data_IF_488910906939
#
_entry.id   IF_488910906939
#
_cell.length_a   1.000
_cell.length_b   1.000
_cell.length_c   1.000
_cell.angle_alpha   90.00
_cell.angle_beta   90.00
_cell.angle_gamma   90.00
#
_symmetry.space_group_name_H-M   'P 1'
#
loop_
_entity.id
_entity.type
_entity.pdbx_description
1 polymer ?
#
# COMPACT_ATOMS: atom_id res chain seq x y z
N UNK A 1 4.33 4.25 11.69
CA UNK A 1 4.68 2.50 11.90
C UNK A 1 5.54 2.18 13.62
N UNK A 2 4.92 2.07 14.35
CA UNK A 2 5.19 1.60 15.40
C UNK A 2 5.19 0.50 15.71
N UNK A 3 6.27 0.15 16.74
CA UNK A 3 6.16 -1.66 17.11
C UNK A 3 5.96 -1.68 18.69
N UNK A 4 5.21 -2.39 19.10
CA UNK A 4 5.10 -2.58 20.21
C UNK A 4 5.54 -4.23 20.88
N UNK A 5 6.13 -4.06 22.24
CA UNK A 5 6.89 -4.79 22.87
C UNK A 5 6.15 -5.44 23.79
N UNK A 6 5.35 -6.32 24.05
CA UNK A 6 4.60 -6.97 25.50
C UNK A 6 5.43 -7.23 26.38
N UNK A 7 7.04 -7.16 26.34
CA UNK A 7 7.32 -8.10 27.41
C UNK A 7 7.88 -6.66 28.23
N UNK A 8 8.17 -5.48 27.68
CA UNK A 8 8.04 -4.24 28.76
C UNK A 8 6.94 -3.14 28.69
N UNK A 9 6.26 -3.53 27.21
CA UNK A 9 4.98 -2.83 27.51
C UNK A 9 5.07 -1.61 26.40
N UNK A 10 6.51 -1.58 25.81
CA UNK A 10 6.91 -0.15 25.30
C UNK A 10 6.53 0.10 23.84
N UNK A 11 6.28 1.17 23.80
CA UNK A 11 5.82 1.24 22.40
C UNK A 11 7.18 2.26 21.41
N UNK A 12 7.81 2.07 20.60
CA UNK A 12 8.79 2.92 19.73
C UNK A 12 8.38 2.67 18.29
N UNK A 13 8.23 4.14 17.76
CA UNK A 13 9.14 4.27 16.39
C UNK A 13 9.59 3.78 15.22
N UNK A 14 9.14 2.77 14.59
CA UNK A 14 9.99 2.65 13.28
C UNK A 14 10.11 3.54 12.54
N UNK A 15 9.14 4.08 11.98
CA UNK A 15 9.24 4.63 10.50
C UNK A 15 8.21 5.67 10.59
N UNK A 16 8.82 7.22 10.60
CA UNK A 16 7.53 8.57 10.59
C UNK A 16 8.05 8.98 9.27
N UNK A 17 6.88 10.29 8.62
CA UNK A 17 7.11 10.68 7.61
C UNK A 17 6.23 10.55 6.62
N UNK A 18 5.20 9.53 6.82
CA UNK A 18 4.54 8.79 5.72
C UNK A 18 3.30 9.34 5.70
N UNK A 19 3.24 9.61 4.15
CA UNK A 19 1.65 10.23 4.23
C UNK A 19 0.06 9.30 4.23
N UNK A 20 0.57 7.69 5.00
CA UNK A 20 -0.73 6.83 5.28
C UNK A 20 0.05 5.41 5.07
N UNK A 21 0.36 5.36 6.22
CA UNK A 21 0.80 3.35 6.47
C UNK A 21 -0.23 3.27 5.91
N UNK A 22 -0.78 2.22 5.17
CA UNK A 22 -1.94 1.55 5.05
C UNK A 22 -1.99 -0.39 4.70
N UNK A 23 -0.51 -1.05 4.81
CA UNK A 23 -0.17 -1.87 4.47
C UNK A 23 0.81 -2.48 5.21
N UNK A 24 1.51 -3.82 5.86
CA UNK A 24 2.53 -4.14 6.37
C UNK A 24 3.01 -5.54 5.94
N UNK A 25 3.98 -5.95 5.31
CA UNK A 25 4.35 -6.90 5.15
C UNK A 25 5.74 -7.77 5.93
N UNK A 26 6.12 -8.47 6.64
CA UNK A 26 7.45 -8.74 7.38
C UNK A 26 8.34 -10.03 6.29
N UNK A 27 9.12 -9.39 5.79
CA UNK A 27 10.05 -10.59 5.13
C UNK A 27 10.44 -11.91 5.66
N UNK A 28 10.84 -13.10 5.49
CA UNK A 28 10.50 -14.62 5.90
C UNK A 28 11.48 -14.28 6.98
N UNK A 29 13.14 -13.92 7.01
CA UNK A 29 13.92 -13.95 8.06
C UNK A 29 13.79 -12.68 9.18
N UNK A 30 12.72 -11.84 8.93
CA UNK A 30 11.73 -11.04 9.63
C UNK A 30 12.77 -9.69 9.80
N UNK A 31 13.87 -9.63 9.39
CA UNK A 31 14.36 -8.52 9.07
C UNK A 31 14.16 -6.79 7.91
N UNK A 32 13.41 -7.71 6.75
CA UNK A 32 13.04 -6.75 6.26
C UNK A 32 11.23 -6.22 6.47
N UNK A 33 10.81 -5.02 6.84
CA UNK A 33 9.79 -4.68 6.96
C UNK A 33 9.22 -3.71 5.70
N UNK A 34 8.42 -3.94 5.05
CA UNK A 34 7.96 -3.31 3.39
C UNK A 34 6.66 -2.77 4.72
N UNK A 35 6.41 -1.45 3.83
CA UNK A 35 5.67 -0.37 4.04
C UNK A 35 4.90 0.36 3.12
N UNK A 36 3.77 0.10 2.92
CA UNK A 36 2.73 0.86 1.75
C UNK A 36 2.35 1.88 2.32
N UNK A 37 2.92 3.23 1.54
CA UNK A 37 2.45 4.52 1.71
C UNK A 37 1.69 5.28 0.39
N UNK A 38 0.10 5.32 1.41
CA UNK A 38 -0.90 5.28 0.06
C UNK A 38 -0.23 6.75 0.01
N UNK A 39 -0.48 7.67 0.18
CA UNK A 39 -0.31 9.50 -0.07
C UNK A 39 1.12 9.42 -0.87
N UNK A 40 1.98 8.32 -1.08
CA UNK A 40 3.69 8.94 -1.72
C UNK A 40 3.50 8.03 -2.77
N UNK A 41 2.48 6.99 -2.64
CA UNK A 41 2.50 5.56 -4.09
C UNK A 41 3.97 5.47 -4.22
N UNK A 42 4.17 4.79 -2.68
CA UNK A 42 5.38 3.86 -2.82
C UNK A 42 4.86 2.56 -1.80
N UNK A 43 5.88 1.53 -1.55
CA UNK A 43 6.06 0.75 -0.73
C UNK A 43 7.71 0.92 0.15
N UNK A 44 7.79 1.32 0.98
CA UNK A 44 9.05 1.60 1.87
C UNK A 44 9.29 0.06 2.09
N UNK A 45 10.77 -0.55 1.98
CA UNK A 45 11.45 -1.28 3.03
C UNK A 45 12.50 -0.99 3.65
N UNK A 46 12.54 -1.20 5.28
CA UNK A 46 13.35 -0.51 6.07
C UNK A 46 13.71 -2.04 7.02
N UNK A 47 14.48 -1.59 7.74
CA UNK A 47 15.42 -2.66 8.75
C UNK A 47 14.14 -3.07 10.03
N UNK A 48 13.50 -4.53 10.29
CA UNK A 48 12.86 -4.08 10.95
C UNK A 48 13.12 -3.62 12.16
N UNK A 49 14.64 -4.07 13.20
CA UNK A 49 15.19 -3.58 14.30
C UNK A 49 15.43 -2.09 14.31
N UNK A 50 15.55 -1.52 13.17
CA UNK A 50 15.52 -0.22 13.39
C UNK A 50 14.07 0.66 14.34
N UNK A 51 14.98 2.17 14.37
CA UNK A 51 13.83 2.59 14.96
C UNK A 51 14.54 4.11 14.29
N UNK A 52 13.28 4.83 14.71
CA UNK A 52 13.21 6.65 14.36
C UNK A 52 13.67 6.81 13.12
N UNK A 53 13.36 5.81 12.37
CA UNK A 53 13.53 6.07 10.59
C UNK A 53 12.87 7.12 10.14
N UNK A 54 12.99 7.99 9.37
CA UNK A 54 11.92 8.99 8.23
C UNK A 54 12.55 8.55 7.11
N UNK A 55 10.94 8.19 6.34
CA UNK A 55 10.71 8.05 4.83
C UNK A 55 11.79 8.82 4.09
N UNK A 56 12.32 8.61 3.12
CA UNK A 56 13.39 9.88 2.20
C UNK A 56 14.36 10.00 3.11
N UNK A 57 15.12 9.45 4.08
CA UNK A 57 15.69 10.20 4.80
C UNK A 57 16.93 9.10 4.38
N UNK A 58 18.55 9.59 5.22
CA UNK A 58 19.23 8.29 4.40
C UNK A 58 19.70 7.17 4.43
N UNK A 59 18.95 6.70 5.66
CA UNK A 59 18.87 5.29 6.09
C UNK A 59 17.38 4.57 5.59
N UNK A 60 16.11 4.72 4.79
CA UNK A 60 15.01 4.74 4.44
C UNK A 60 14.74 5.67 2.89
N UNK A 61 15.05 4.52 2.12
CA UNK A 61 14.55 4.62 0.66
C UNK A 61 13.23 3.71 0.64
N UNK A 62 12.90 4.50 -0.75
CA UNK A 62 11.60 3.19 -1.12
C UNK A 62 12.03 2.24 -2.23
N UNK A 63 11.39 0.95 -1.77
CA UNK A 63 11.81 -0.16 -2.52
C UNK A 63 10.83 0.08 -4.09
N UNK A 64 9.44 0.70 -3.35
CA UNK A 64 8.70 0.78 -5.54
C UNK A 64 8.77 1.92 -4.95
N UNK A 65 8.37 2.66 -6.43
CA UNK A 65 7.99 4.41 -6.52
C UNK A 65 7.12 4.61 -7.37
N UNK A 66 5.95 4.81 -7.80
CA UNK A 66 5.59 5.69 -9.02
C UNK A 66 4.22 4.20 -9.20
N UNK A 67 3.71 3.96 -8.36
CA UNK A 67 2.54 2.79 -8.08
C UNK A 67 1.57 3.29 -8.95
N UNK A 68 0.88 2.29 -10.05
CA UNK A 68 -0.11 2.50 -10.54
C UNK A 68 -1.31 2.91 -9.95
N UNK A 69 -1.69 2.71 -8.84
CA UNK A 69 -3.15 3.11 -7.78
C UNK A 69 -2.35 3.75 -6.21
N UNK A 70 -3.32 3.57 -5.67
CA UNK A 70 -2.94 4.51 -4.04
C UNK A 70 -2.80 2.88 -3.52
N UNK A 71 -1.12 2.21 -2.58
CA UNK A 71 -1.08 1.38 -2.39
C UNK A 71 -1.96 1.05 -1.18
N UNK A 72 -2.42 -0.09 -0.81
CA UNK A 72 -3.22 -0.67 0.61
C UNK A 72 -2.58 -1.83 1.17
N UNK A 73 -3.26 -2.63 1.28
CA UNK A 73 -2.37 -4.09 1.94
C UNK A 73 -1.11 -4.28 0.79
N UNK A 74 -0.09 -5.49 2.15
CA UNK A 74 0.91 -5.70 1.36
C UNK A 74 0.56 -7.54 2.12
N UNK A 75 1.40 -8.26 1.44
CA UNK A 75 1.15 -9.54 1.53
C UNK A 75 2.17 -10.07 1.24
N UNK A 76 3.52 -11.28 1.51
CA UNK A 76 4.84 -11.80 0.92
C UNK A 76 4.20 -12.96 1.71
N UNK A 77 4.49 -13.43 -0.03
CA UNK A 77 4.70 -15.24 -0.29
C UNK A 77 6.57 -16.07 0.36
N UNK A 78 6.28 -17.02 0.51
CA UNK A 78 7.75 -17.89 1.09
C UNK A 78 8.25 -18.04 -0.36
N UNK A 79 8.18 -17.47 -1.52
CA UNK A 79 9.03 -17.43 -2.51
C UNK A 79 9.85 -16.07 -2.74
N UNK A 80 9.67 -15.18 -1.65
CA UNK A 80 9.76 -13.92 -1.32
C UNK A 80 8.70 -13.11 -2.35
N UNK A 81 7.71 -13.37 -2.95
CA UNK A 81 6.79 -12.84 -3.87
C UNK A 81 5.82 -11.29 -2.77
N UNK A 82 6.41 -10.23 -2.90
CA UNK A 82 5.55 -9.15 -2.57
C UNK A 82 4.06 -8.68 -3.23
N UNK A 83 2.91 -9.14 -2.88
CA UNK A 83 2.27 -8.45 -3.31
C UNK A 83 1.01 -7.28 -2.64
N UNK A 84 0.95 -6.04 -3.94
CA UNK A 84 1.05 -5.00 -3.58
C UNK A 84 -0.22 -4.75 -4.08
N UNK A 85 -1.59 -4.46 -3.35
CA UNK A 85 -2.98 -4.45 -3.28
C UNK A 85 -3.07 -2.74 -3.60
N UNK A 86 -3.92 -2.19 -4.40
CA UNK A 86 -4.51 -1.08 -4.90
C UNK A 86 -5.95 -0.70 -4.38
N UNK A 87 -6.50 -0.02 -3.96
CA UNK A 87 -7.74 0.61 -3.45
C UNK A 87 -8.09 1.13 -4.55
N UNK A 88 -7.56 2.26 -5.15
CA UNK A 88 -7.85 3.34 -6.01
C UNK A 88 -6.68 3.51 -7.09
N UNK A 89 -7.17 3.94 -8.00
CA UNK A 89 -6.65 4.22 -8.67
C UNK A 89 -5.88 5.55 -8.57
N UNK A 90 -5.08 6.13 -9.64
CA UNK A 90 -4.27 7.29 -9.35
C UNK A 90 -5.31 8.70 -9.58
N UNK A 91 -5.42 9.24 -8.26
CA UNK A 91 -6.04 10.99 -9.13
C UNK A 91 -5.69 12.06 -9.31
N UNK A 92 -5.50 12.36 -10.62
CA UNK A 92 -4.69 13.42 -11.51
C UNK A 92 -5.15 14.90 -10.48
N UNK A 93 -6.28 15.11 -10.19
CA UNK A 93 -6.63 15.99 -8.99
C UNK A 93 -5.98 16.57 -7.84
N UNK A 94 -5.49 15.11 -7.12
CA UNK A 94 -4.73 14.72 -6.06
C UNK A 94 -3.70 15.51 -6.31
N UNK A 95 -3.21 14.48 -7.19
CA UNK A 95 -1.60 14.32 -7.60
C UNK A 95 -1.57 16.12 -7.72
N UNK A 96 -1.74 16.68 -8.49
CA UNK A 96 -1.58 17.85 -9.29
C UNK A 96 -1.97 18.97 -7.43
N UNK A 97 -2.56 18.59 -6.63
CA UNK A 97 -2.92 19.57 -5.67
C UNK A 97 -2.22 19.15 -4.02
N UNK A 98 -1.53 18.24 -4.54
CA UNK A 98 -0.40 17.61 -3.36
C UNK A 98 -0.34 18.65 -2.34
N UNK A 99 0.38 19.66 -2.64
CA UNK A 99 1.43 20.94 -2.18
C UNK A 99 0.29 21.44 -1.56
N UNK A 100 -0.97 21.86 -2.16
CA UNK A 100 -2.14 22.65 -1.56
C UNK A 100 -3.12 22.39 -0.50
N UNK A 101 -2.57 22.19 0.59
CA UNK A 101 -2.97 22.04 1.61
C UNK A 101 -4.94 22.79 2.11
N UNK A 102 -4.63 24.47 2.15
CA UNK A 102 -6.13 24.84 2.13
C UNK A 102 -7.03 24.41 0.81
N UNK A 103 -6.95 24.10 -0.08
CA UNK A 103 -7.53 23.62 -1.13
C UNK A 103 -8.04 22.32 -0.91
N UNK A 104 -7.33 21.83 -0.54
CA UNK A 104 -8.07 20.26 -0.33
C UNK A 104 -8.95 20.26 0.96
N UNK A 105 -8.38 20.85 2.12
CA UNK A 105 -8.96 21.07 3.00
C UNK A 105 -10.65 21.61 2.73
N UNK A 106 -10.53 22.34 1.72
CA UNK A 106 -11.82 22.89 1.33
C UNK A 106 -12.42 22.14 0.84
N UNK A 107 -11.69 21.67 -0.35
CA UNK A 107 -12.26 20.07 -1.23
C UNK A 107 -12.98 18.99 -0.08
N UNK A 108 -12.18 18.54 0.77
CA UNK A 108 -12.91 17.72 2.12
C UNK A 108 -13.86 17.87 2.31
N UNK A 109 -14.06 19.08 2.97
CA UNK A 109 -15.73 20.14 3.08
C UNK A 109 -16.78 20.20 2.21
N UNK A 110 -16.52 19.47 0.79
CA UNK A 110 -17.72 19.61 0.29
C UNK A 110 -18.77 18.27 -0.02
N UNK A 111 -19.68 18.55 -0.26
CA UNK A 111 -20.84 17.13 0.09
C UNK A 111 -19.58 15.43 -1.11
N UNK A 112 -20.58 14.43 -0.63
CA UNK A 112 -19.73 13.17 -1.07
C UNK A 112 -19.88 13.04 -2.82
N UNK A 113 -20.72 13.87 -3.61
CA UNK A 113 -20.85 13.92 -4.59
C UNK A 113 -20.18 14.56 -5.84
N UNK A 114 -19.47 15.63 -4.47
CA UNK A 114 -18.86 16.99 -5.13
C UNK A 114 -17.38 16.38 -4.94
N UNK A 115 -16.84 15.43 -3.95
CA UNK A 115 -15.50 15.00 -3.52
C UNK A 115 -15.54 13.92 -4.63
N UNK A 116 -16.38 13.36 -4.73
CA UNK A 116 -16.13 11.92 -5.68
C UNK A 116 -15.79 12.50 -7.38
N UNK A 117 -16.38 13.36 -7.57
CA UNK A 117 -16.08 14.43 -8.97
C UNK A 117 -14.61 14.86 -9.06
N UNK A 118 -14.61 15.75 -7.43
CA UNK A 118 -13.04 16.78 -7.43
C UNK A 118 -12.25 15.33 -7.37
N UNK A 119 -12.04 14.05 -6.65
CA UNK A 119 -10.90 13.60 -6.48
C UNK A 119 -10.85 12.54 -7.78
N UNK A 120 -11.94 11.85 -7.97
CA UNK A 120 -12.12 11.20 -9.29
C UNK A 120 -11.46 10.30 -8.87
N UNK A 121 -11.61 9.48 -7.87
CA UNK A 121 -10.93 8.10 -7.42
C UNK A 121 -11.94 7.14 -8.16
N UNK A 122 -11.39 6.41 -9.21
CA UNK A 122 -11.81 5.30 -9.67
C UNK A 122 -11.15 4.20 -9.50
N UNK A 123 -11.90 2.99 -9.63
CA UNK A 123 -11.46 1.47 -9.54
C UNK A 123 -10.78 1.07 -10.79
N UNK A 124 -9.96 1.99 -11.64
CA UNK A 124 -9.25 1.75 -12.96
C UNK A 124 -8.14 0.83 -12.48
N UNK A 125 -7.45 1.13 -11.27
CA UNK A 125 -6.35 0.76 -10.92
C UNK A 125 -6.43 -1.58 -11.22
N UNK A 126 -4.93 -1.31 -10.83
CA UNK A 126 -5.23 -3.12 -11.21
C UNK A 126 -5.70 -3.34 -9.72
N UNK A 127 -6.13 -4.23 -9.16
CA UNK A 127 -6.10 -4.85 -8.03
C UNK A 127 -5.13 -4.90 -6.86
N UNK A 128 -4.31 -5.90 -7.56
CA UNK A 128 -2.88 -6.05 -6.62
C UNK A 128 -1.89 -6.34 -8.41
N UNK A 129 -0.53 -6.34 -7.75
CA UNK A 129 0.48 -6.41 -8.22
C UNK A 129 1.19 -7.33 -7.81
N UNK A 130 2.31 -8.23 -8.27
CA UNK A 130 3.42 -9.20 -7.84
C UNK A 130 4.67 -9.02 -7.80
N UNK A 131 5.54 -8.38 -6.84
CA UNK A 131 6.65 -8.04 -7.41
C UNK A 131 7.78 -8.97 -6.41
N UNK A 132 9.09 -9.16 -7.15
CA UNK A 132 10.07 -9.67 -6.51
C UNK A 132 10.75 -9.04 -5.44
N UNK A 133 10.78 -9.41 -4.34
CA UNK A 133 11.88 -8.69 -3.92
C UNK A 133 13.11 -8.33 -3.94
N UNK A 134 13.89 -9.72 -4.24
CA UNK A 134 15.13 -9.71 -4.48
C UNK A 134 16.00 -8.72 -5.20
N UNK A 135 15.32 -8.05 -6.15
CA UNK A 135 15.31 -7.25 -7.53
C UNK A 135 14.28 -6.31 -7.77
N UNK A 136 13.13 -6.14 -7.27
CA UNK A 136 11.89 -5.05 -7.15
C UNK A 136 11.08 -5.42 -8.70
N UNK A 137 11.34 -6.30 -9.60
CA UNK A 137 11.18 -6.86 -11.01
C UNK A 137 9.67 -6.96 -10.72
N UNK A 138 8.67 -6.94 -11.71
CA UNK A 138 7.35 -7.34 -11.40
C UNK A 138 7.07 -8.59 -12.26
N UNK A 139 6.40 -9.00 -11.46
CA UNK A 139 6.28 -10.59 -11.83
C UNK A 139 4.78 -10.52 -12.66
N UNK A 140 3.85 -9.94 -12.12
CA UNK A 140 2.22 -9.85 -12.51
C UNK A 140 2.11 -8.96 -11.90
N UNK A 141 0.60 -8.51 -13.16
CA UNK A 141 -0.85 -8.18 -12.26
C UNK A 141 -1.70 -8.58 -12.60
N UNK A 142 -2.63 -8.50 -11.18
CA UNK A 142 -4.07 -8.58 -11.06
C UNK A 142 -5.04 -8.12 -11.63
N UNK A 143 -5.66 -7.79 -12.89
CA UNK A 143 -6.97 -7.32 -13.15
C UNK A 143 -8.09 -7.86 -13.26
N UNK A 144 -9.13 -7.00 -13.06
CA UNK A 144 -11.08 -7.89 -13.47
C UNK A 144 -11.85 -7.23 -12.54
N UNK A 145 -12.98 -7.07 -13.28
CA UNK A 145 -14.50 -6.00 -13.25
C UNK A 145 -14.45 -6.17 -11.29
N UNK A 146 -14.72 -7.79 -11.28
CA UNK A 146 -15.20 -7.82 -9.90
C UNK A 146 -14.13 -7.30 -8.55
N UNK A 147 -13.03 -6.66 -9.21
CA UNK A 147 -11.43 -6.77 -8.16
C UNK A 147 -11.46 -5.26 -7.80
N UNK A 148 -12.10 -4.66 -8.03
CA UNK A 148 -12.40 -3.31 -8.11
C UNK A 148 -11.92 -2.88 -6.39
N UNK A 149 -11.17 -2.03 -6.22
CA UNK A 149 -11.24 -1.42 -4.70
C UNK A 149 -10.67 -2.61 -3.91
N UNK A 150 -9.31 -3.57 -4.25
CA UNK A 150 -9.01 -4.49 -3.42
C UNK A 150 -8.00 -3.51 -2.17
N UNK A 151 -8.50 -4.13 -0.87
CA UNK A 151 -8.43 -3.61 0.12
C UNK A 151 -7.50 -4.98 1.00
N UNK A 152 -7.76 -6.20 0.65
CA UNK A 152 -6.95 -7.46 0.99
C UNK A 152 -6.37 -8.18 -0.09
N UNK A 153 -4.98 -8.51 0.14
CA UNK A 153 -4.66 -9.68 -0.42
C UNK A 153 -3.62 -10.78 -0.02
N UNK A 154 -3.88 -12.06 -0.02
CA UNK A 154 -3.40 -12.95 0.80
C UNK A 154 -3.16 -14.31 -0.09
N UNK A 155 -1.53 -14.10 -0.49
CA UNK A 155 -0.88 -15.00 -0.70
C UNK A 155 -1.15 -16.89 -0.06
N UNK A 156 -1.31 -17.86 -0.94
CA UNK A 156 -1.93 -19.31 -0.01
C UNK A 156 -1.44 -20.44 -0.98
N UNK A 157 0.11 -21.12 -1.14
CA UNK A 157 0.03 -21.88 -2.00
C UNK A 157 0.35 -21.51 -3.21
N UNK A 158 -0.63 -21.99 -4.30
CA UNK A 158 -0.27 -21.77 -5.81
C UNK A 158 -2.06 -20.90 -5.93
N UNK A 159 -2.34 -19.93 -5.12
CA UNK A 159 -3.09 -18.73 -5.33
C UNK A 159 -2.97 -17.88 -4.47
N UNK A 160 -3.51 -16.65 -4.90
CA UNK A 160 -3.78 -15.67 -4.20
C UNK A 160 -5.25 -15.15 -4.17
N UNK A 161 -5.85 -15.28 -3.25
CA UNK A 161 -7.20 -14.18 -2.65
C UNK A 161 -7.35 -12.85 -2.24
N UNK A 162 -8.09 -12.40 -2.79
CA UNK A 162 -8.16 -10.87 -2.96
C UNK A 162 -9.70 -10.70 -1.98
N UNK A 163 -9.86 -9.73 -1.01
CA UNK A 163 -10.94 -9.22 -0.38
C UNK A 163 -11.17 -7.44 -1.22
N UNK A 164 -12.15 -7.17 -1.84
CA UNK A 164 -12.89 -6.04 -2.26
C UNK A 164 -13.90 -5.22 -1.72
N UNK A 165 -13.61 -4.07 -1.27
CA UNK A 165 -14.27 -3.03 -0.74
C UNK A 165 -15.85 -2.94 -1.85
N UNK A 166 -16.60 -3.94 -1.02
CA UNK A 166 -17.86 -3.26 -2.22
C UNK A 166 -18.37 -4.65 -2.93
N UNK A 167 -17.28 -5.57 -2.61
CA UNK A 167 -17.74 -7.22 -3.48
C UNK A 167 -18.29 -7.94 -2.12
N UNK A 168 -19.14 -8.70 -2.36
CA UNK A 168 -19.62 -9.40 -1.79
C UNK A 168 -19.18 -11.06 -1.65
N UNK A 169 -18.25 -11.20 -2.36
CA UNK A 169 -17.00 -12.53 -2.75
C UNK A 169 -15.94 -12.20 -2.37
N UNK A 170 -15.29 -13.06 -1.92
CA UNK A 170 -13.83 -13.60 -2.06
C UNK A 170 -13.26 -13.85 -3.26
N UNK A 171 -12.41 -13.06 -4.00
CA UNK A 171 -12.08 -13.36 -5.36
C UNK A 171 -10.43 -14.37 -4.95
N UNK A 172 -10.34 -15.02 -5.84
CA UNK A 172 -9.58 -15.80 -6.34
C UNK A 172 -8.57 -15.71 -7.67
N UNK A 173 -7.25 -15.92 -7.47
CA UNK A 173 -6.08 -16.12 -8.96
C UNK A 173 -5.47 -16.98 -9.02
N UNK A 174 -5.04 -17.82 -9.83
CA UNK A 174 -4.00 -18.93 -9.99
C UNK A 174 -1.98 -18.05 -9.80
N UNK A 175 -1.30 -18.16 -8.85
CA UNK A 175 0.06 -17.92 -9.21
C UNK A 175 0.72 -18.35 -10.15
#
# INVERSE_FOLDING_TARGET
VYVYDPADRSVQRVLGGIAGASGLALSEDGRTLYVSDLGSRCVWAVDADARELTAGGKNCKSFLSGLPGYPGALALDEDGILYVSYRWARSSWLEKNADRTLLRSIALRAGENMQQKLFGLSADAPCAEAVDTADGSWERTFTGREMDGCTAVCPAGSKVYFGAAGSASLLSARV
#
